data_IF_533758246545
#
_entry.id   IF_533758246545
#
_cell.length_a   1.000
_cell.length_b   1.000
_cell.length_c   1.000
_cell.angle_alpha   90.00
_cell.angle_beta   90.00
_cell.angle_gamma   90.00
#
_symmetry.space_group_name_H-M   'P 1'
#
loop_
_entity.id
_entity.type
_entity.pdbx_description
1 polymer ?
#
# COMPACT_ATOMS: atom_id res chain seq x y z
N UNK A 1 22.64 28.07 -14.44
CA UNK A 1 20.96 28.55 -14.12
C UNK A 1 20.12 28.61 -12.94
N UNK A 2 19.90 29.73 -12.11
CA UNK A 2 19.43 29.96 -10.90
C UNK A 2 17.98 29.77 -10.91
N UNK A 3 17.37 29.11 -11.27
CA UNK A 3 15.98 28.48 -11.27
C UNK A 3 14.88 28.53 -9.63
N UNK A 4 14.10 29.46 -10.00
CA UNK A 4 13.21 30.05 -8.48
C UNK A 4 12.58 28.90 -7.84
N UNK A 5 12.93 28.91 -6.48
CA UNK A 5 12.32 28.51 -5.80
C UNK A 5 10.87 28.83 -5.35
N UNK A 6 10.34 29.63 -5.88
CA UNK A 6 8.91 30.10 -5.59
C UNK A 6 7.89 29.26 -6.33
N UNK A 7 8.31 28.31 -7.19
CA UNK A 7 7.39 27.37 -7.72
C UNK A 7 7.05 25.72 -6.79
N UNK A 8 7.48 26.18 -5.77
CA UNK A 8 7.23 24.56 -5.05
C UNK A 8 6.20 24.87 -4.32
N UNK A 9 5.04 24.23 -4.66
CA UNK A 9 3.72 24.16 -3.61
C UNK A 9 3.68 22.53 -2.58
N UNK A 10 3.54 22.95 -1.76
CA UNK A 10 3.28 21.80 -0.64
C UNK A 10 1.59 21.67 -0.90
N UNK A 11 1.45 20.31 -1.02
CA UNK A 11 -0.28 19.93 -0.93
C UNK A 11 -0.51 18.68 -0.06
N UNK A 12 -1.64 19.17 0.73
CA UNK A 12 -1.54 17.67 1.84
C UNK A 12 -2.85 16.90 0.79
N UNK A 13 -2.53 15.62 1.18
CA UNK A 13 -3.38 14.93 0.73
C UNK A 13 -3.79 13.59 1.77
N UNK A 14 -4.77 13.07 1.66
CA UNK A 14 -5.40 12.33 2.49
C UNK A 14 -4.73 10.64 2.38
N UNK A 15 -4.24 10.01 3.70
CA UNK A 15 -3.64 9.00 3.63
C UNK A 15 -4.08 7.61 2.75
N UNK A 16 -5.40 7.50 2.36
CA UNK A 16 -6.52 6.69 1.24
C UNK A 16 -5.88 7.67 -0.14
N UNK A 17 -5.34 8.39 -0.27
CA UNK A 17 -4.96 8.68 -1.60
C UNK A 17 -3.57 8.31 -1.63
N UNK A 18 -2.48 8.02 -1.36
CA UNK A 18 -1.63 7.42 -1.34
C UNK A 18 -0.98 6.47 -2.38
N UNK A 19 -2.14 5.28 -2.67
CA UNK A 19 -2.17 4.12 -3.58
C UNK A 19 -2.05 5.02 -5.08
N UNK A 20 -2.65 5.93 -5.05
CA UNK A 20 -2.48 6.87 -6.49
C UNK A 20 -1.70 7.99 -6.84
N UNK A 21 -1.02 8.29 -5.43
CA UNK A 21 0.01 9.66 -5.80
C UNK A 21 1.31 8.98 -5.84
N UNK A 22 2.53 8.51 -6.82
CA UNK A 22 3.59 8.02 -6.41
C UNK A 22 4.89 9.61 -6.19
N UNK A 23 5.73 8.95 -6.07
CA UNK A 23 7.30 10.10 -6.82
C UNK A 23 7.39 10.26 -8.34
N UNK A 24 7.31 11.47 -8.61
CA UNK A 24 7.41 11.60 -10.33
C UNK A 24 6.23 11.24 -10.76
N UNK A 25 4.94 11.33 -10.10
CA UNK A 25 3.90 11.58 -10.99
C UNK A 25 3.34 12.95 -11.59
N UNK A 26 2.85 13.23 -12.58
CA UNK A 26 2.24 14.15 -13.60
C UNK A 26 1.13 14.36 -13.08
N UNK A 27 0.90 15.59 -12.95
CA UNK A 27 -0.49 16.45 -12.91
C UNK A 27 -0.79 17.71 -13.63
N UNK A 28 -1.99 17.57 -14.13
CA UNK A 28 -2.59 18.43 -15.37
C UNK A 28 -3.95 18.64 -14.52
N UNK A 29 -3.95 20.27 -14.12
CA UNK A 29 -5.65 20.70 -13.96
C UNK A 29 -5.91 19.53 -13.04
N UNK A 30 -4.89 18.88 -11.88
CA UNK A 30 -6.31 18.16 -10.74
C UNK A 30 -6.18 16.54 -11.36
N UNK A 31 -5.53 16.47 -12.74
CA UNK A 31 -5.47 15.02 -12.99
C UNK A 31 -4.68 14.37 -13.84
N UNK A 32 -4.34 13.01 -12.65
CA UNK A 32 -3.04 12.43 -12.72
C UNK A 32 -2.94 11.95 -14.20
N UNK A 33 -2.00 12.22 -14.54
CA UNK A 33 -1.51 12.20 -15.94
C UNK A 33 -0.99 10.38 -15.81
N UNK A 34 -1.39 9.75 -16.98
CA UNK A 34 -0.77 8.33 -17.42
C UNK A 34 0.80 8.20 -17.45
N UNK A 35 1.50 9.60 -18.00
CA UNK A 35 2.97 9.49 -18.03
C UNK A 35 3.41 10.26 -16.60
N UNK A 36 4.45 9.10 -16.20
CA UNK A 36 5.63 9.23 -15.36
C UNK A 36 6.57 9.66 -15.47
N UNK A 37 7.28 10.77 -14.54
CA UNK A 37 8.60 10.93 -14.85
C UNK A 37 9.83 9.80 -14.35
N UNK A 38 10.96 10.17 -14.91
CA UNK A 38 11.89 8.93 -14.52
C UNK A 38 12.08 8.12 -15.68
N UNK A 39 12.75 7.11 -15.67
CA UNK A 39 13.26 5.99 -16.66
C UNK A 39 12.97 4.59 -15.62
N UNK A 40 12.28 3.80 -16.88
CA UNK A 40 11.76 2.98 -16.47
C UNK A 40 13.44 1.35 -16.26
N UNK A 41 13.83 1.07 -14.98
CA UNK A 41 14.83 -0.15 -15.16
C UNK A 41 14.36 -1.20 -14.55
N UNK A 42 14.59 -2.83 -15.10
CA UNK A 42 14.77 -4.12 -14.60
C UNK A 42 15.81 -4.57 -13.64
N UNK A 43 15.70 -4.75 -12.14
CA UNK A 43 16.59 -5.05 -11.51
C UNK A 43 16.29 -6.26 -11.28
N UNK A 44 17.67 -6.94 -11.83
CA UNK A 44 17.71 -8.69 -11.38
C UNK A 44 18.74 -9.00 -10.27
N UNK A 45 17.42 -10.09 -9.60
CA UNK A 45 18.42 -10.90 -8.66
C UNK A 45 18.74 -10.06 -7.56
N UNK A 46 17.84 -8.82 -7.45
CA UNK A 46 18.39 -8.24 -6.08
C UNK A 46 17.93 -9.06 -4.35
N UNK A 47 19.47 -9.23 -3.98
CA UNK A 47 19.58 -9.50 -2.67
C UNK A 47 18.62 -8.70 -1.40
N UNK A 48 17.52 -9.06 -1.03
CA UNK A 48 17.19 -8.30 0.43
C UNK A 48 17.29 -8.77 1.29
N UNK A 49 17.94 -8.39 2.41
CA UNK A 49 18.41 -8.68 3.62
C UNK A 49 18.65 -8.26 4.53
N UNK A 50 19.41 -8.07 5.80
CA UNK A 50 19.62 -7.27 6.59
C UNK A 50 21.29 -6.83 6.37
N UNK A 51 22.17 -7.64 5.54
CA UNK A 51 23.22 -7.37 5.47
C UNK A 51 23.61 -6.23 4.36
N UNK A 52 22.08 -6.28 3.24
CA UNK A 52 22.21 -5.82 2.18
C UNK A 52 21.78 -4.81 2.07
N UNK A 53 20.34 -4.48 3.24
CA UNK A 53 19.78 -3.52 3.19
C UNK A 53 20.03 -2.60 4.74
N UNK A 54 20.05 -1.32 4.40
CA UNK A 54 20.18 -0.27 5.60
C UNK A 54 19.22 0.77 5.10
N UNK A 55 18.85 1.44 6.55
CA UNK A 55 17.68 2.57 6.24
C UNK A 55 18.81 3.77 6.66
N UNK A 56 18.58 4.83 5.97
CA UNK A 56 19.09 6.44 6.07
C UNK A 56 18.37 7.43 5.82
N UNK A 57 18.99 8.43 6.12
CA UNK A 57 18.14 9.68 5.96
C UNK A 57 18.33 10.35 4.26
N UNK A 58 17.31 11.10 3.94
CA UNK A 58 17.80 11.23 2.58
C UNK A 58 19.09 12.39 2.27
N UNK A 59 19.22 12.99 3.47
CA UNK A 59 20.30 13.62 3.52
C UNK A 59 22.02 12.95 3.94
N UNK A 60 22.19 11.91 3.82
CA UNK A 60 23.08 10.85 4.13
C UNK A 60 24.20 11.42 3.42
N UNK A 61 25.58 11.62 4.29
CA UNK A 61 26.86 12.06 3.26
C UNK A 61 27.58 10.64 3.43
N UNK A 62 28.51 10.59 2.72
CA UNK A 62 29.68 9.73 2.34
C UNK A 62 30.76 10.79 1.76
N UNK A 63 31.76 10.71 2.56
CA UNK A 63 33.38 11.76 2.00
C UNK A 63 32.60 13.41 1.95
N UNK A 64 31.97 13.90 2.92
CA UNK A 64 31.26 14.83 3.30
C UNK A 64 30.49 15.43 1.81
N UNK A 65 29.92 14.34 0.88
CA UNK A 65 28.92 14.21 -0.25
C UNK A 65 27.60 13.59 -0.04
N UNK A 66 26.61 14.24 -0.52
CA UNK A 66 25.01 14.19 -0.12
C UNK A 66 24.84 12.90 -1.26
N UNK A 67 24.41 11.31 -1.20
CA UNK A 67 24.54 10.63 -2.08
C UNK A 67 23.04 11.06 -2.73
N UNK A 68 22.60 11.83 -2.72
CA UNK A 68 21.24 12.69 -3.10
C UNK A 68 21.76 14.38 -3.22
N UNK A 69 22.95 14.76 -4.59
CA UNK A 69 23.15 16.01 -4.79
C UNK A 69 22.20 16.72 -5.23
N UNK A 70 21.99 17.73 -4.65
CA UNK A 70 20.81 18.75 -4.97
C UNK A 70 20.99 19.06 -6.52
N UNK A 71 21.72 19.38 -7.16
CA UNK A 71 22.00 19.48 -8.69
C UNK A 71 21.64 18.09 -9.10
N UNK A 72 21.43 17.06 -8.86
CA UNK A 72 21.07 15.94 -9.39
C UNK A 72 19.71 15.64 -8.83
N UNK A 73 18.87 15.50 -7.95
CA UNK A 73 17.99 16.20 -7.40
C UNK A 73 17.32 16.60 -6.83
N UNK A 74 15.82 17.54 -6.71
CA UNK A 74 15.67 18.41 -5.55
C UNK A 74 14.35 17.44 -5.18
N UNK A 75 14.95 17.43 -3.85
CA UNK A 75 14.18 16.29 -2.73
C UNK A 75 12.63 17.07 -2.59
N UNK A 76 13.33 18.70 -2.40
CA UNK A 76 12.21 19.95 -1.62
C UNK A 76 12.16 19.23 0.04
N UNK A 77 11.03 18.95 0.44
CA UNK A 77 10.67 19.48 1.66
C UNK A 77 11.38 17.62 1.96
N UNK A 78 11.46 16.79 1.10
CA UNK A 78 11.62 15.59 1.15
C UNK A 78 13.20 15.33 1.75
N UNK A 79 13.76 16.32 1.65
CA UNK A 79 15.47 16.08 1.59
C UNK A 79 15.81 14.96 2.88
N UNK A 80 14.93 15.07 3.94
CA UNK A 80 15.45 14.03 5.32
C UNK A 80 14.43 12.95 5.33
N UNK A 81 13.94 12.77 4.43
CA UNK A 81 12.96 11.45 4.25
C UNK A 81 14.00 10.31 4.49
N UNK A 82 12.97 9.47 4.93
CA UNK A 82 13.73 7.43 5.14
C UNK A 82 13.92 7.73 4.03
N UNK A 83 14.99 6.61 3.50
CA UNK A 83 15.49 5.88 2.23
C UNK A 83 15.86 4.71 2.79
N UNK A 84 15.48 3.65 2.44
CA UNK A 84 16.12 2.20 1.89
C UNK A 84 17.08 2.37 0.94
N UNK A 85 18.63 2.23 1.24
CA UNK A 85 19.27 1.80 0.66
C UNK A 85 19.91 0.80 0.06
N UNK A 86 19.73 -0.16 -0.43
CA UNK A 86 19.94 -1.59 -1.23
C UNK A 86 21.97 -1.71 -2.07
N UNK A 87 21.99 -2.71 -1.22
CA UNK A 87 23.73 -3.20 -1.48
C UNK A 87 23.83 -3.82 -2.80
N UNK A 88 24.97 -3.69 -4.21
CA UNK A 88 25.09 -4.03 -5.30
C UNK A 88 26.45 -4.21 -5.59
N UNK A 89 26.84 -5.00 -5.98
CA UNK A 89 28.28 -4.85 -6.44
C UNK A 89 29.29 -3.89 -5.49
N UNK A 90 29.25 -4.18 -4.77
CA UNK A 90 30.15 -3.59 -3.50
C UNK A 90 30.05 -2.13 -3.38
N UNK A 91 28.30 -1.34 -3.77
CA UNK A 91 28.01 -0.61 -3.61
C UNK A 91 26.96 -0.37 -2.47
N UNK A 92 27.49 -0.14 -0.93
CA UNK A 92 26.29 0.09 -0.27
C UNK A 92 25.07 0.87 -0.71
N UNK A 93 25.23 1.64 -1.60
CA UNK A 93 24.11 2.45 -1.99
C UNK A 93 23.77 2.87 -3.19
N UNK A 94 23.75 1.72 -4.27
CA UNK A 94 23.78 1.50 -5.90
C UNK A 94 22.01 1.73 -5.77
N UNK A 95 21.16 1.23 -4.77
CA UNK A 95 19.82 1.62 -4.97
C UNK A 95 19.30 2.23 -3.79
N UNK A 96 18.55 3.30 -4.11
CA UNK A 96 17.89 4.38 -3.38
C UNK A 96 16.47 4.17 -3.10
N UNK A 97 15.83 3.58 -2.24
CA UNK A 97 14.19 3.40 -2.44
C UNK A 97 13.99 4.23 -1.52
N UNK A 98 12.85 5.49 -1.68
CA UNK A 98 11.95 5.99 -0.55
C UNK A 98 11.20 5.22 0.47
N UNK A 99 11.36 5.62 1.47
CA UNK A 99 10.38 4.20 2.50
C UNK A 99 8.86 4.64 2.42
N UNK A 100 8.67 5.65 2.06
CA UNK A 100 7.11 6.08 1.56
C UNK A 100 6.76 5.34 0.25
N UNK A 101 8.07 4.36 -0.88
CA UNK A 101 7.76 4.05 -1.81
C UNK A 101 7.43 2.24 -1.33
N UNK A 102 7.92 2.50 -0.81
CA UNK A 102 7.98 0.69 0.02
C UNK A 102 6.45 0.80 0.88
N UNK A 103 5.96 1.60 1.45
CA UNK A 103 4.70 1.97 1.92
C UNK A 103 3.42 1.69 0.71
N UNK A 104 3.77 2.85 -0.17
CA UNK A 104 2.67 2.80 -1.26
C UNK A 104 2.89 1.78 -2.07
N UNK A 105 4.05 0.60 -2.23
CA UNK A 105 4.29 -0.37 -3.08
C UNK A 105 3.56 -1.43 -2.47
N UNK A 106 4.13 -1.66 -1.21
CA UNK A 106 3.60 -3.09 -0.51
C UNK A 106 2.24 -2.99 0.41
N UNK A 107 1.92 -1.97 0.99
CA UNK A 107 1.56 -2.19 2.49
C UNK A 107 -0.13 -0.88 1.90
N UNK A 108 0.43 0.23 1.27
CA UNK A 108 -0.71 0.88 0.85
C UNK A 108 -1.17 0.80 -0.52
N UNK A 109 -1.84 -0.33 -0.86
CA UNK A 109 -2.53 -1.21 -2.13
C UNK A 109 -3.48 -1.15 -2.57
N UNK A 110 -4.48 -0.33 -1.38
CA UNK A 110 -5.59 0.25 -1.80
C UNK A 110 -6.19 1.66 -0.55
N UNK A 111 -7.18 2.05 -0.88
CA UNK A 111 -7.33 3.30 0.48
C UNK A 111 -7.96 2.89 1.48
N UNK A 112 -8.32 1.60 1.63
CA UNK A 112 -8.45 1.22 3.16
C UNK A 112 -7.13 0.29 3.83
N UNK A 113 -6.36 -0.37 2.72
CA UNK A 113 -5.06 -0.14 3.41
C UNK A 113 -4.25 0.73 4.00
N UNK A 114 -4.09 1.49 2.56
CA UNK A 114 -3.08 2.83 3.46
C UNK A 114 -4.11 3.46 4.57
N UNK A 115 -5.44 3.54 5.30
CA UNK A 115 -5.46 3.51 6.36
C UNK A 115 -5.53 2.80 7.66
N UNK A 116 -5.67 1.47 7.30
CA UNK A 116 -5.12 0.24 8.16
C UNK A 116 -3.36 0.51 8.66
N UNK A 117 -3.00 0.92 7.61
CA UNK A 117 -1.05 1.38 8.05
C UNK A 117 -0.64 2.48 8.69
N UNK A 118 -1.63 3.59 8.12
CA UNK A 118 -1.37 4.62 8.90
C UNK A 118 -2.09 5.03 10.35
N UNK A 119 -3.23 3.98 10.49
CA UNK A 119 -3.93 4.16 11.95
C UNK A 119 -3.26 3.36 12.91
N UNK A 120 -2.47 2.38 12.44
CA UNK A 120 -1.72 1.67 12.99
C UNK A 120 -2.94 0.08 13.80
N UNK A 121 -3.92 0.14 13.23
CA UNK A 121 -4.46 -1.14 13.33
C UNK A 121 -4.37 -2.31 13.59
N UNK A 122 -3.48 -2.85 12.59
CA UNK A 122 -2.72 -3.84 12.63
C UNK A 122 -2.04 -4.18 13.83
N UNK A 123 -1.19 -3.33 14.79
CA UNK A 123 -0.97 -3.48 16.23
C UNK A 123 -1.73 -3.37 17.45
N UNK A 124 -2.58 -2.41 16.97
CA UNK A 124 -2.99 -1.42 18.22
C UNK A 124 -4.70 -1.87 18.35
N UNK A 125 -5.18 -2.51 17.04
CA UNK A 125 -6.56 -2.52 17.06
C UNK A 125 -6.87 -3.75 15.89
N UNK A 126 -5.97 -4.85 16.01
CA UNK A 126 -6.10 -5.94 15.23
C UNK A 126 -7.69 -6.55 14.65
N UNK A 127 -8.99 -6.31 15.60
CA UNK A 127 -9.94 -6.27 15.39
C UNK A 127 -10.97 -5.58 14.41
N UNK A 128 -10.01 -4.34 13.77
CA UNK A 128 -10.45 -3.34 12.99
C UNK A 128 -10.06 -4.44 11.57
N UNK A 129 -9.33 -4.96 11.20
CA UNK A 129 -8.76 -5.95 10.35
C UNK A 129 -9.23 -6.84 9.59
N UNK A 130 -9.41 -7.87 11.08
CA UNK A 130 -9.91 -9.38 10.98
C UNK A 130 -10.08 -9.34 12.57
N UNK A 131 -10.61 -10.80 11.99
CA UNK A 131 -10.86 -11.56 13.50
C UNK A 131 -10.31 -12.58 13.79
N UNK A 132 -9.20 -12.16 14.40
CA UNK A 132 -8.48 -12.76 15.00
C UNK A 132 -8.46 -14.67 15.34
N UNK A 133 -9.82 -14.69 16.04
CA UNK A 133 -10.24 -15.93 16.93
C UNK A 133 -10.59 -17.20 15.65
N UNK A 134 -10.34 -16.58 14.38
CA UNK A 134 -10.71 -17.43 13.48
C UNK A 134 -9.84 -17.22 11.44
N UNK A 135 -9.00 -16.86 12.22
CA UNK A 135 -7.55 -16.63 11.10
C UNK A 135 -6.99 -17.78 11.04
N UNK A 136 -6.08 -18.54 10.76
CA UNK A 136 -5.30 -19.32 10.62
C UNK A 136 -4.56 -20.03 9.22
N UNK A 137 -3.50 -20.75 9.69
CA UNK A 137 -2.72 -21.46 7.99
C UNK A 137 -3.15 -22.61 8.66
N UNK A 138 -2.72 -23.00 7.37
CA UNK A 138 -2.84 -24.12 6.65
C UNK A 138 -1.39 -25.02 6.13
N UNK A 139 -0.91 -25.92 7.17
CA UNK A 139 0.43 -25.97 6.48
C UNK A 139 0.43 -26.85 5.15
N UNK A 140 -0.48 -27.77 5.54
CA UNK A 140 -0.80 -28.91 4.13
C UNK A 140 -1.02 -28.36 2.85
N UNK A 141 -1.62 -27.32 2.74
CA UNK A 141 -2.24 -26.36 1.67
C UNK A 141 -1.03 -25.59 1.35
N UNK A 142 -0.20 -25.19 2.45
CA UNK A 142 0.47 -23.71 2.65
C UNK A 142 -0.93 -22.65 2.06
N UNK A 143 -1.82 -22.94 2.93
CA UNK A 143 -2.78 -21.92 2.73
C UNK A 143 -3.23 -20.66 3.65
N UNK A 144 -3.23 -19.61 3.44
CA UNK A 144 -3.89 -18.75 4.61
C UNK A 144 -5.11 -18.71 4.78
N UNK A 145 -5.57 -18.63 6.10
CA UNK A 145 -6.90 -18.26 5.97
C UNK A 145 -7.44 -16.77 6.76
N UNK A 146 -8.13 -16.20 6.28
CA UNK A 146 -8.37 -15.00 6.94
C UNK A 146 -9.78 -15.15 7.21
N UNK A 147 -10.24 -14.12 8.23
CA UNK A 147 -11.38 -13.83 8.46
C UNK A 147 -11.54 -12.33 8.56
N UNK A 148 -12.06 -11.48 7.30
CA UNK A 148 -11.78 -10.43 7.32
C UNK A 148 -12.87 -9.43 7.35
N UNK A 149 -12.68 -7.93 7.99
CA UNK A 149 -13.80 -7.04 8.30
C UNK A 149 -14.32 -6.48 7.05
N UNK A 150 -16.13 -6.64 7.00
CA UNK A 150 -16.67 -5.76 6.29
C UNK A 150 -16.23 -5.06 5.06
N UNK A 151 -15.59 -4.29 5.47
CA UNK A 151 -15.07 -2.27 4.81
C UNK A 151 -13.80 -3.29 4.00
N UNK A 152 -13.53 -4.28 4.09
CA UNK A 152 -12.31 -4.79 3.48
C UNK A 152 -12.41 -5.94 1.86
N UNK A 153 -12.03 -5.20 1.05
CA UNK A 153 -11.75 -6.20 0.29
C UNK A 153 -11.02 -7.62 -0.33
N UNK A 154 -11.49 -8.60 -0.66
CA UNK A 154 -10.87 -10.14 -0.93
C UNK A 154 -9.23 -10.11 -1.41
N UNK A 155 -9.55 -9.42 -2.55
CA UNK A 155 -8.17 -8.89 -2.81
C UNK A 155 -6.89 -7.84 -1.60
N UNK A 156 -7.06 -7.21 -0.96
CA UNK A 156 -6.85 -6.84 0.68
C UNK A 156 -5.94 -8.40 1.33
N UNK A 157 -6.78 -9.35 1.14
CA UNK A 157 -6.64 -10.45 1.79
C UNK A 157 -4.89 -11.17 1.48
N UNK A 158 -4.64 -10.90 0.33
CA UNK A 158 -3.34 -11.51 0.30
C UNK A 158 -2.58 -10.63 0.95
N UNK A 159 -2.32 -9.17 0.87
CA UNK A 159 -1.54 -8.13 1.78
C UNK A 159 -1.44 -8.49 3.16
N UNK A 160 -3.11 -8.74 3.69
CA UNK A 160 -3.15 -8.85 5.17
C UNK A 160 -2.74 -10.10 5.31
N UNK A 161 -3.07 -11.31 4.60
CA UNK A 161 -2.26 -12.61 4.93
C UNK A 161 -0.88 -12.92 5.06
N UNK A 162 -0.38 -12.04 4.08
CA UNK A 162 1.48 -11.85 3.91
C UNK A 162 2.00 -11.11 5.11
N UNK A 163 1.00 -9.87 5.99
CA UNK A 163 1.69 -9.13 7.13
C UNK A 163 1.58 -9.84 8.20
N UNK A 164 0.43 -10.80 8.69
CA UNK A 164 0.08 -11.69 9.38
C UNK A 164 0.97 -13.03 9.41
N UNK A 165 1.99 -13.32 8.28
CA UNK A 165 2.43 -14.99 8.51
C UNK A 165 3.87 -14.48 7.81
N UNK A 166 4.35 -13.03 8.14
CA UNK A 166 5.17 -13.07 7.77
C UNK A 166 6.22 -11.92 9.20
N UNK A 167 7.06 -11.98 9.85
CA UNK A 167 8.09 -11.16 10.77
C UNK A 167 8.54 -9.30 10.07
N UNK A 168 8.79 -9.93 8.32
CA UNK A 168 9.53 -8.84 8.12
C UNK A 168 8.49 -8.16 7.28
N UNK A 169 7.05 -8.48 6.98
CA UNK A 169 5.79 -8.12 6.07
C UNK A 169 5.11 -7.15 7.35
N UNK A 170 5.50 -7.47 8.60
CA UNK A 170 4.57 -7.27 10.19
C UNK A 170 5.30 -5.97 10.32
N UNK A 171 7.07 -5.78 10.07
CA UNK A 171 7.62 -4.99 11.16
C UNK A 171 7.43 -3.74 9.97
N UNK A 172 7.29 -4.24 8.29
CA UNK A 172 7.61 -3.11 7.38
C UNK A 172 5.89 -2.35 7.48
N UNK A 173 4.78 -3.37 7.85
CA UNK A 173 3.42 -2.85 8.05
C UNK A 173 3.31 -1.78 9.14
N UNK A 174 3.83 -2.62 10.06
CA UNK A 174 3.78 -1.40 11.50
C UNK A 174 3.88 0.07 11.72
N UNK A 175 5.90 -0.68 10.83
CA UNK A 175 6.48 0.58 11.54
C UNK A 175 6.02 2.02 11.14
N UNK A 176 5.15 2.35 9.73
CA UNK A 176 4.90 3.89 9.12
C UNK A 176 4.09 4.46 10.51
N UNK A 177 3.17 3.69 11.36
CA UNK A 177 2.56 4.11 12.30
C UNK A 177 3.61 4.39 13.20
N UNK A 178 4.16 3.46 14.09
CA UNK A 178 4.76 3.44 15.31
C UNK A 178 6.24 4.36 15.22
N UNK A 179 6.81 4.76 14.03
CA UNK A 179 7.71 5.31 13.88
C UNK A 179 7.34 6.87 13.75
N UNK A 180 6.28 7.33 13.32
CA UNK A 180 5.32 8.35 13.31
C UNK A 180 4.81 8.90 14.78
N UNK A 181 4.62 8.15 15.30
CA UNK A 181 4.26 8.81 16.84
C UNK A 181 5.27 8.99 17.70
N UNK A 182 6.45 7.99 17.36
CA UNK A 182 7.63 7.77 18.15
C UNK A 182 8.08 9.32 17.88
N UNK A 183 8.13 9.53 16.25
CA UNK A 183 9.11 11.07 16.09
C UNK A 183 8.23 11.94 16.22
N UNK A 184 6.74 11.79 16.52
CA UNK A 184 6.23 13.12 16.76
C UNK A 184 5.78 13.35 18.33
N UNK A 185 5.85 12.67 19.42
CA UNK A 185 6.23 12.53 20.67
C UNK A 185 7.88 13.35 21.24
N UNK A 186 8.94 12.68 19.93
CA UNK A 186 10.44 13.36 20.41
C UNK A 186 10.49 14.77 19.42
N UNK A 187 8.95 15.44 18.97
CA UNK A 187 9.35 16.81 18.11
C UNK A 187 10.02 16.35 17.18
N UNK A 188 10.24 15.75 16.55
CA UNK A 188 10.94 15.76 15.38
C UNK A 188 10.61 15.82 14.16
N UNK A 189 11.06 15.36 12.62
CA UNK A 189 10.92 15.81 11.87
C UNK A 189 10.06 14.52 11.44
N UNK A 190 8.87 14.43 11.29
CA UNK A 190 8.01 13.31 10.98
C UNK A 190 8.08 12.92 9.32
N UNK A 191 8.89 11.22 9.41
CA UNK A 191 9.36 10.98 8.14
C UNK A 191 8.87 9.12 8.26
N UNK A 192 7.67 8.61 7.42
CA UNK A 192 7.11 7.37 7.48
C UNK A 192 8.14 6.62 7.64
N UNK A 193 8.76 5.29 8.14
CA UNK A 193 9.57 4.36 8.07
C UNK A 193 9.01 3.18 7.31
N UNK A 194 9.73 2.17 6.44
CA UNK A 194 9.13 0.72 5.87
C UNK A 194 9.80 0.34 5.81
N UNK A 195 9.98 -1.07 4.95
CA UNK A 195 11.24 -2.20 4.84
C UNK A 195 10.52 -2.99 3.61
N UNK A 196 11.03 -4.15 3.39
CA UNK A 196 10.37 -4.86 2.29
C UNK A 196 9.76 -6.03 3.27
N UNK A 197 8.70 -6.26 2.59
CA UNK A 197 8.06 -7.64 3.40
C UNK A 197 8.32 -8.71 3.13
N UNK A 198 9.48 -9.41 3.01
CA UNK A 198 10.52 -10.45 2.78
C UNK A 198 12.28 -10.43 2.98
N UNK A 199 12.53 -11.34 2.67
CA UNK A 199 13.83 -11.32 2.71
C UNK A 199 14.15 -12.34 1.84
N UNK A 200 15.56 -12.51 0.45
CA UNK A 200 15.17 -13.07 -0.12
C UNK A 200 16.16 -12.92 -1.48
N UNK A 201 16.11 -13.51 -2.97
CA UNK A 201 16.20 -12.99 -3.77
C UNK A 201 15.08 -12.30 -4.76
N UNK A 202 15.01 -11.40 -5.12
CA UNK A 202 13.61 -10.45 -5.99
C UNK A 202 14.17 -10.05 -7.26
N UNK A 203 13.44 -9.74 -8.27
CA UNK A 203 13.39 -8.93 -9.41
C UNK A 203 12.42 -7.76 -9.36
N UNK A 204 13.21 -6.67 -9.34
CA UNK A 204 12.08 -5.42 -9.44
C UNK A 204 12.12 -4.78 -10.53
N UNK A 205 10.89 -4.23 -11.42
CA UNK A 205 10.72 -3.39 -12.37
C UNK A 205 10.78 -1.75 -11.52
N UNK A 206 11.51 -1.27 -11.65
CA UNK A 206 11.57 0.39 -11.27
C UNK A 206 11.27 1.46 -12.35
N UNK A 207 10.53 2.65 -11.62
CA UNK A 207 10.99 3.83 -12.63
C UNK A 207 11.95 4.66 -11.60
N UNK A 208 13.10 5.10 -12.05
CA UNK A 208 13.72 6.22 -11.15
C UNK A 208 14.43 6.77 -12.02
N UNK A 209 15.47 7.54 -11.41
CA UNK A 209 16.11 8.60 -11.77
C UNK A 209 17.92 7.97 -11.81
N UNK A 210 18.61 7.83 -12.88
CA UNK A 210 20.45 7.93 -12.58
C UNK A 210 21.11 9.18 -11.72
N UNK A 211 21.34 9.36 -10.90
CA UNK A 211 22.39 9.99 -10.07
C UNK A 211 23.83 9.84 -10.15
N UNK A 212 24.53 10.82 -10.21
CA UNK A 212 25.65 10.79 -10.59
C UNK A 212 26.56 11.08 -9.18
N UNK A 213 27.10 10.30 -8.75
CA UNK A 213 27.89 10.12 -7.47
C UNK A 213 28.87 11.29 -7.42
N UNK A 214 29.38 11.58 -6.07
CA UNK A 214 30.66 12.28 -5.56
C UNK A 214 31.60 11.80 -4.92
N UNK A 215 31.23 10.83 -3.64
CA UNK A 215 31.92 10.04 -3.04
C UNK A 215 32.88 8.79 -3.71
N UNK A 216 33.45 8.48 -2.71
CA UNK A 216 34.73 7.02 -3.39
C UNK A 216 33.95 5.70 -3.67
N UNK A 217 33.10 5.73 -2.94
CA UNK A 217 32.35 4.14 -2.60
C UNK A 217 32.18 3.59 -3.95
N UNK A 218 30.99 4.88 -4.68
CA UNK A 218 30.57 4.20 -6.15
C UNK A 218 31.62 3.92 -7.06
N UNK A 219 31.99 2.23 -7.55
CA UNK A 219 32.58 2.46 -8.45
C UNK A 219 31.94 2.69 -10.08
N UNK A 220 31.26 3.00 -10.34
CA UNK A 220 30.39 3.32 -11.85
C UNK A 220 30.13 4.84 -11.64
N UNK A 221 30.24 5.55 -10.38
CA UNK A 221 29.85 6.72 -10.49
C UNK A 221 28.31 7.13 -10.36
N UNK A 222 27.69 6.23 -10.60
CA UNK A 222 26.25 6.67 -10.26
C UNK A 222 25.48 5.38 -9.97
N UNK A 223 24.41 5.92 -8.96
CA UNK A 223 23.84 5.36 -7.95
C UNK A 223 21.81 5.55 -8.79
N UNK A 224 20.85 4.61 -9.00
CA UNK A 224 19.64 4.48 -8.83
C UNK A 224 18.88 5.17 -7.82
N UNK A 225 17.99 6.72 -8.08
CA UNK A 225 17.26 7.22 -7.21
C UNK A 225 15.63 6.14 -7.66
N UNK A 226 15.13 5.33 -6.87
CA UNK A 226 13.77 4.84 -7.15
C UNK A 226 12.69 5.98 -6.76
N UNK A 227 11.59 6.17 -7.93
CA UNK A 227 10.96 7.53 -8.13
C UNK A 227 9.39 6.26 -7.78
N UNK A 228 9.37 5.29 -8.46
CA UNK A 228 7.94 4.06 -8.33
C UNK A 228 8.55 2.98 -8.49
N UNK A 229 8.10 1.83 -7.71
CA UNK A 229 8.15 0.50 -7.99
C UNK A 229 6.85 0.01 -8.39
N UNK A 230 7.02 -0.87 -9.61
CA UNK A 230 6.15 -1.14 -10.97
C UNK A 230 5.71 -2.33 -10.63
N UNK A 231 6.94 -3.05 -10.27
CA UNK A 231 6.10 -4.79 -10.08
C UNK A 231 7.50 -5.56 -8.91
N UNK A 232 7.33 -6.43 -8.33
CA UNK A 232 8.39 -7.32 -7.66
C UNK A 232 7.63 -9.04 -7.76
N UNK A 233 8.69 -9.92 -7.80
CA UNK A 233 8.55 -11.11 -8.03
C UNK A 233 8.98 -11.85 -6.81
N UNK A 234 9.36 -11.49 -5.94
CA UNK A 234 9.12 -11.79 -4.22
C UNK A 234 8.11 -12.77 -4.26
N UNK A 235 8.41 -13.44 -3.63
CA UNK A 235 7.44 -14.70 -3.27
C UNK A 235 6.21 -14.11 -1.67
N UNK A 236 4.83 -14.71 -1.70
CA UNK A 236 4.48 -14.53 -0.70
C UNK A 236 4.42 -15.71 0.50
N UNK A 237 3.87 -15.97 1.57
CA UNK A 237 4.26 -16.93 2.62
C UNK A 237 3.52 -18.06 2.20
N UNK A 238 2.73 -17.95 1.66
CA UNK A 238 1.44 -19.14 1.26
C UNK A 238 1.11 -19.28 -0.39
N UNK A 239 0.66 -20.46 -0.32
CA UNK A 239 0.20 -20.55 -2.30
C UNK A 239 -1.58 -20.19 -2.34
N UNK A 240 -2.16 -20.32 -1.73
CA UNK A 240 -3.72 -20.23 -1.58
C UNK A 240 -4.33 -19.30 -0.18
N UNK A 241 -4.80 -18.37 -0.79
CA UNK A 241 -5.66 -17.73 0.03
C UNK A 241 -7.56 -18.02 0.28
N UNK A 242 -8.03 -18.28 1.22
CA UNK A 242 -9.29 -18.46 1.44
C UNK A 242 -9.80 -16.83 2.38
N UNK A 243 -10.70 -16.39 2.45
CA UNK A 243 -11.27 -15.01 2.90
C UNK A 243 -12.86 -15.52 3.45
N UNK A 244 -12.85 -15.71 4.67
CA UNK A 244 -14.61 -15.40 5.61
C UNK A 244 -14.73 -13.81 6.07
N UNK A 245 -16.21 -14.23 6.34
CA UNK A 245 -16.73 -12.96 6.92
C UNK A 245 -18.08 -13.18 7.95
N UNK A 246 -17.90 -12.39 8.97
CA UNK A 246 -19.10 -12.30 9.95
C UNK A 246 -20.43 -12.20 9.11
N UNK A 247 -22.08 -12.53 9.53
CA UNK A 247 -22.98 -12.68 8.40
C UNK A 247 -22.78 -12.60 7.04
N UNK A 248 -21.87 -13.20 6.77
CA UNK A 248 -21.79 -13.45 5.49
C UNK A 248 -23.10 -14.30 5.01
N UNK A 249 -24.11 -14.15 3.74
CA UNK A 249 -25.32 -14.12 3.24
C UNK A 249 -25.12 -15.11 1.68
N UNK A 250 -23.22 -15.58 1.61
CA UNK A 250 -23.33 -15.75 -0.06
C UNK A 250 -23.90 -17.50 0.40
N UNK A 251 -24.64 -18.17 -0.47
CA UNK A 251 -25.26 -19.26 -0.78
C UNK A 251 -24.41 -20.54 0.39
N UNK A 252 -25.09 -21.60 0.73
CA UNK A 252 -24.04 -22.85 1.12
C UNK A 252 -24.46 -23.45 -0.19
N UNK A 253 -23.46 -24.72 -0.40
CA UNK A 253 -23.36 -25.37 -1.33
C UNK A 253 -24.00 -26.63 -1.27
N UNK A 254 -24.76 -26.64 0.63
CA UNK A 254 -25.39 -27.86 1.01
C UNK A 254 -26.63 -28.08 0.24
N UNK A 255 -27.14 -29.05 0.47
CA UNK A 255 -28.44 -29.98 0.20
C UNK A 255 -29.94 -29.13 1.34
N UNK A 256 -29.12 -29.22 2.42
CA UNK A 256 -30.19 -28.26 3.74
C UNK A 256 -29.90 -26.93 3.92
N UNK A 257 -30.64 -26.73 3.05
CA UNK A 257 -30.81 -25.02 2.94
C UNK A 257 -31.63 -24.54 4.29
N UNK A 258 -31.49 -23.70 5.23
CA UNK A 258 -32.91 -22.88 6.37
C UNK A 258 -33.67 -22.32 5.36
N UNK A 259 -34.68 -22.23 5.97
CA UNK A 259 -35.86 -21.10 5.04
C UNK A 259 -35.22 -19.77 5.55
N UNK A 260 -36.03 -18.99 4.66
CA UNK A 260 -35.46 -17.21 4.68
C UNK A 260 -35.92 -16.83 5.92
N UNK A 261 -37.01 -17.00 6.78
CA UNK A 261 -37.85 -16.96 8.02
C UNK A 261 -36.86 -17.37 8.56
N UNK A 262 -36.06 -18.37 9.04
CA UNK A 262 -34.83 -18.70 9.89
C UNK A 262 -33.72 -18.24 10.71
N UNK A 263 -33.47 -17.49 8.95
CA UNK A 263 -31.87 -16.69 8.65
C UNK A 263 -32.41 -15.87 9.15
N UNK A 264 -31.01 -15.20 9.54
CA UNK A 264 -30.84 -14.26 9.84
C UNK A 264 -30.28 -12.42 9.07
N UNK A 265 -30.85 -11.36 9.41
CA UNK A 265 -30.18 -10.48 8.06
C UNK A 265 -28.81 -10.06 8.57
N UNK A 266 -28.22 -10.53 7.37
CA UNK A 266 -26.89 -9.86 6.98
C UNK A 266 -26.27 -8.55 6.90
N UNK A 267 -25.09 -8.23 6.96
CA UNK A 267 -24.83 -6.51 7.06
C UNK A 267 -24.83 -6.50 5.50
N UNK A 268 -25.61 -5.77 4.82
CA UNK A 268 -25.33 -5.01 3.21
C UNK A 268 -23.93 -4.70 3.07
N UNK A 269 -23.86 -5.42 1.70
CA UNK A 269 -22.53 -5.14 0.72
C UNK A 269 -22.23 -3.51 0.73
N UNK A 270 -21.10 -2.84 1.09
CA UNK A 270 -20.83 -1.45 0.39
C UNK A 270 -21.47 -1.54 -1.02
N UNK A 271 -22.52 -0.84 -1.48
CA UNK A 271 -22.21 -0.59 -2.86
C UNK A 271 -21.20 0.59 -3.53
N UNK A 272 -20.66 -0.40 -4.49
CA UNK A 272 -19.39 0.69 -5.40
C UNK A 272 -20.00 0.75 -7.11
N UNK A 273 -19.51 1.43 -7.41
CA UNK A 273 -19.65 1.99 -8.78
C UNK A 273 -18.06 1.98 -9.14
N UNK A 274 -17.74 0.75 -10.24
CA UNK A 274 -16.44 1.09 -10.58
C UNK A 274 -16.23 2.07 -11.57
N UNK A 275 -15.30 2.82 -11.59
CA UNK A 275 -14.21 4.13 -12.61
C UNK A 275 -13.16 4.03 -12.68
N UNK A 276 -12.79 4.45 -13.74
CA UNK A 276 -11.62 4.90 -14.47
C UNK A 276 -10.90 5.81 -14.00
N UNK A 277 -11.25 6.49 -12.86
CA UNK A 277 -10.62 7.79 -12.00
C UNK A 277 -10.15 8.90 -13.04
N UNK A 278 -11.18 9.02 -14.09
CA UNK A 278 -11.12 9.98 -14.94
C UNK A 278 -11.47 11.19 -13.73
N UNK A 279 -12.15 11.21 -12.59
CA UNK A 279 -12.20 12.40 -11.47
C UNK A 279 -11.12 13.41 -10.70
N UNK A 280 -11.35 14.30 -11.01
CA UNK A 280 -10.46 14.96 -9.90
C UNK A 280 -10.16 14.72 -8.61
N UNK A 281 -9.14 14.49 -8.43
CA UNK A 281 -8.65 14.05 -6.73
C UNK A 281 -8.65 15.51 -5.89
N UNK A 282 -9.46 15.44 -5.12
CA UNK A 282 -9.73 16.56 -3.71
C UNK A 282 -9.17 15.84 -2.67
N UNK A 283 -8.59 16.83 -1.05
CA UNK A 283 -8.16 16.14 -0.41
C UNK A 283 -8.71 17.58 0.90
N UNK A 284 -9.52 18.28 0.59
CA UNK A 284 -9.76 19.75 1.45
C UNK A 284 -11.00 19.35 2.26
N UNK A 285 -12.17 18.58 1.54
CA UNK A 285 -13.19 18.86 2.00
C UNK A 285 -12.98 17.01 2.04
N UNK A 286 -13.78 16.34 3.75
CA UNK A 286 -14.08 15.12 4.05
C UNK A 286 -14.99 14.33 2.72
N UNK A 287 -14.83 12.96 2.64
CA UNK A 287 -15.80 12.27 1.68
C UNK A 287 -17.27 12.62 2.30
N UNK A 288 -18.28 12.57 1.68
CA UNK A 288 -19.43 12.39 2.33
C UNK A 288 -19.56 10.96 2.32
N UNK A 289 -20.14 10.51 3.53
CA UNK A 289 -20.79 8.89 3.26
C UNK A 289 -21.79 8.92 2.75
N UNK A 290 -23.11 9.77 2.75
CA UNK A 290 -23.87 10.08 1.26
C UNK A 290 -23.99 9.44 0.50
N UNK A 291 -22.61 9.29 -0.61
CA UNK A 291 -22.73 9.34 -1.49
C UNK A 291 -21.90 7.46 -1.93
N UNK A 292 -21.97 7.13 -2.92
CA UNK A 292 -21.56 5.99 -3.54
C UNK A 292 -19.87 6.01 -4.05
N UNK A 293 -19.64 4.77 -3.35
CA UNK A 293 -18.05 4.90 -3.23
C UNK A 293 -17.32 4.43 -4.97
N UNK A 294 -16.32 4.80 -5.28
CA UNK A 294 -15.56 4.02 -6.24
C UNK A 294 -14.65 3.49 -6.46
N UNK A 295 -14.79 2.15 -7.43
CA UNK A 295 -13.31 1.29 -7.21
C UNK A 295 -12.55 1.59 -8.44
N UNK A 296 -11.25 2.32 -8.09
CA UNK A 296 -10.66 2.26 -9.19
C UNK A 296 -9.28 1.51 -9.19
N UNK A 297 -9.30 0.41 -10.29
CA UNK A 297 -8.70 -0.85 -10.12
C UNK A 297 -7.28 -0.37 -10.30
N UNK A 298 -6.43 -1.07 -9.11
CA UNK A 298 -5.08 -0.71 -9.93
C UNK A 298 -4.30 -1.71 -10.90
N UNK A 299 -3.18 -1.77 -11.46
CA UNK A 299 -2.40 -2.49 -12.09
C UNK A 299 -2.59 -4.05 -11.54
N UNK A 300 -2.91 -5.33 -12.27
CA UNK A 300 -3.26 -6.17 -11.52
C UNK A 300 -1.56 -6.97 -12.08
N UNK A 301 -0.57 -6.16 -12.45
CA UNK A 301 0.97 -7.25 -12.49
C UNK A 301 1.89 -6.95 -11.85
N UNK A 302 1.29 -6.33 -10.98
CA UNK A 302 2.27 -5.29 -9.41
C UNK A 302 2.73 -6.50 -9.00
N UNK A 303 2.41 -7.84 -9.05
CA UNK A 303 2.78 -8.65 -7.43
C UNK A 303 3.24 -9.96 -8.39
N UNK A 304 3.89 -10.43 -9.28
CA UNK A 304 3.91 -12.07 -9.83
C UNK A 304 3.84 -13.27 -9.36
N UNK A 305 3.87 -12.64 -7.88
CA UNK A 305 3.47 -14.24 -7.31
C UNK A 305 2.13 -14.48 -7.30
N UNK A 306 1.28 -13.29 -7.35
CA UNK A 306 -0.71 -13.60 -6.94
C UNK A 306 -1.04 -13.22 -8.07
N UNK A 307 -0.36 -13.25 -9.47
CA UNK A 307 -1.06 -13.18 -10.82
C UNK A 307 -1.65 -14.02 -11.11
N UNK A 308 -3.21 -14.36 -11.36
CA UNK A 308 -3.66 -14.96 -11.71
C UNK A 308 -4.28 -15.82 -10.76
N UNK A 309 -3.99 -15.75 -9.72
CA UNK A 309 -4.40 -16.43 -8.50
C UNK A 309 -5.59 -16.18 -7.98
N UNK A 310 -7.23 -16.16 -7.24
CA UNK A 310 -8.20 -15.89 -7.38
C UNK A 310 -8.25 -16.33 -5.58
N UNK A 311 -9.23 -15.24 -5.21
CA UNK A 311 -9.06 -15.63 -3.25
C UNK A 311 -10.65 -16.69 -3.22
N UNK A 312 -10.62 -17.97 -2.61
CA UNK A 312 -11.68 -18.74 -2.37
C UNK A 312 -12.41 -18.56 -1.23
N UNK A 313 -13.28 -18.49 -0.98
CA UNK A 313 -14.21 -18.77 0.61
C UNK A 313 -14.48 -19.89 1.24
N UNK A 314 -15.27 -19.84 2.08
CA UNK A 314 -15.02 -21.26 3.27
C UNK A 314 -16.42 -21.73 2.22
N UNK A 315 -16.17 -22.72 2.25
CA UNK A 315 -17.28 -23.80 2.34
C UNK A 315 -18.01 -23.49 3.42
N UNK A 316 -19.89 -23.79 3.26
CA UNK A 316 -21.09 -23.24 3.86
C UNK A 316 -21.76 -24.80 3.87
N UNK A 317 -22.14 -25.62 4.93
CA UNK A 317 -23.05 -26.15 4.76
C UNK A 317 -24.15 -25.86 4.54
N UNK A 318 -24.27 -24.88 5.33
CA UNK A 318 -25.64 -24.22 5.32
C UNK A 318 -25.75 -22.35 5.46
N UNK A 319 -26.77 -21.65 4.88
CA UNK A 319 -26.49 -20.76 4.81
C UNK A 319 -27.35 -20.19 5.92
N UNK A 320 -27.21 -19.22 7.14
CA UNK A 320 -27.38 -18.40 8.26
C UNK A 320 -27.85 -17.10 8.14
N UNK A 321 -27.83 -16.88 6.84
CA UNK A 321 -28.15 -15.22 6.91
C UNK A 321 -28.85 -15.17 5.70
N UNK A 322 -29.72 -13.89 5.64
CA UNK A 322 -30.38 -13.33 4.05
C UNK A 322 -30.07 -11.72 4.16
N UNK A 323 -29.67 -11.48 2.76
CA UNK A 323 -29.03 -10.62 2.30
C UNK A 323 -30.50 -9.18 3.27
N UNK A 324 -30.01 -7.96 4.06
CA UNK A 324 -30.13 -7.49 5.03
C UNK A 324 -31.09 -6.15 3.64
N UNK A 325 -31.92 -5.44 4.24
CA UNK A 325 -32.99 -4.36 3.38
C UNK A 325 -32.28 -3.23 3.46
N UNK A 326 -31.76 -2.24 2.24
CA UNK A 326 -31.60 -0.79 3.10
C UNK A 326 -30.84 -0.43 3.95
N UNK A 327 -29.47 0.02 3.71
CA UNK A 327 -29.45 1.25 3.80
C UNK A 327 -30.33 2.60 3.03
N UNK A 328 -30.00 3.47 3.56
CA UNK A 328 -31.51 4.18 2.88
C UNK A 328 -30.47 4.36 1.41
N UNK A 329 -30.85 5.16 0.47
CA UNK A 329 -30.18 5.24 -0.82
C UNK A 329 -29.05 6.53 -0.36
N UNK A 330 -27.69 5.56 -0.66
CA UNK A 330 -26.82 6.87 -1.21
C UNK A 330 -27.10 7.51 -2.24
N UNK A 331 -27.36 8.43 -2.24
CA UNK A 331 -26.98 9.95 -3.43
C UNK A 331 -26.51 9.73 -4.37
N UNK A 332 -26.06 11.08 -5.27
CA UNK A 332 -25.67 10.92 -6.85
C UNK A 332 -24.55 10.83 -6.56
N UNK A 333 -23.96 10.17 -7.44
CA UNK A 333 -22.37 10.28 -7.77
C UNK A 333 -21.28 10.72 -7.56
N UNK A 334 -20.63 10.67 -6.94
CA UNK A 334 -19.41 12.10 -6.22
C UNK A 334 -18.71 12.27 -7.33
N UNK A 335 -18.61 13.71 -7.28
CA UNK A 335 -17.92 14.44 -8.79
C UNK A 335 -16.18 15.10 -8.62
N UNK A 336 -15.86 14.60 -7.22
CA UNK A 336 -14.26 14.59 -6.77
C UNK A 336 -13.67 13.44 -6.55
N UNK A 337 -13.28 12.80 -6.43
CA UNK A 337 -12.21 11.74 -5.98
C UNK A 337 -11.58 11.64 -4.78
N UNK A 338 -12.26 11.70 -3.48
CA UNK A 338 -11.54 11.31 -1.67
C UNK A 338 -11.56 10.75 -1.72
N UNK A 339 -10.87 10.46 -0.50
CA UNK A 339 -10.17 9.15 0.15
C UNK A 339 -10.63 9.50 1.89
N UNK A 340 -11.05 8.70 2.89
CA UNK A 340 -11.65 9.08 4.03
C UNK A 340 -12.61 8.28 4.69
N UNK A 341 -12.95 8.44 5.77
CA UNK A 341 -14.29 7.81 6.53
C UNK A 341 -15.42 8.86 6.54
N UNK A 342 -15.21 9.71 5.86
CA UNK A 342 -16.26 11.02 5.90
C UNK A 342 -16.91 11.08 7.05
N UNK A 343 -17.85 12.30 7.05
CA UNK A 343 -18.68 13.07 8.77
C UNK A 343 -19.95 13.00 7.83
N UNK A 344 -21.35 12.66 8.27
CA UNK A 344 -22.48 12.85 7.34
C UNK A 344 -23.12 13.83 7.81
N UNK A 345 -22.15 15.18 7.77
CA UNK A 345 -22.41 16.82 8.32
C UNK A 345 -21.36 17.51 6.67
N UNK A 346 -22.37 16.98 5.71
CA UNK A 346 -21.66 17.51 4.26
C UNK A 346 -23.18 18.79 4.01
#
# INVERSE_FOLDING_TARGET
MLRNTKKQKVISIGVGQLPFVSIGSVWLNGYCQAVKAGVQKDLYNLPINDETIRMILGNHQVDDKNLIPYDGYRTGKGFMANLVAIERDEDPFDILAPSRELIRFYYAVSTDMAHVVFSGDLNHQPNNVVNPEKCGFDEEENRCILHLRQHLSDENGWFIGRILSSDQAWRGATLPHDAMMRDSLNRKFVHPESGFPFEGFTNLRVRGKFIRTKDSLSKIGWRYLVLGIESCSAPFPFDKLTVGRDNDASQSEGEDELSNEEKKPAFAPPKHKTGDGEKPFQSANEPDQGKTNEHIPLPTDRFGAIMGKEVDRPEKDQCRYVSGLHHGPKKDEPKTLGTGLGNSDG
#
